data_IF_492012772660
#
_entry.id   IF_492012772660
#
_cell.length_a   1.000
_cell.length_b   1.000
_cell.length_c   1.000
_cell.angle_alpha   90.00
_cell.angle_beta   90.00
_cell.angle_gamma   90.00
#
_symmetry.space_group_name_H-M   'P 1'
#
loop_
_entity.id
_entity.type
_entity.pdbx_description
1 polymer ?
#
# COMPACT_ATOMS: atom_id res chain seq x y z
N UNK A 1 -4.54 -28.38 -10.12
CA UNK A 1 -3.00 -27.92 -10.97
C UNK A 1 -2.76 -26.56 -10.89
N UNK A 2 -1.63 -25.76 -10.32
CA UNK A 2 -1.75 -24.50 -9.89
C UNK A 2 -0.52 -24.03 -11.09
N UNK A 3 -1.72 -22.95 -11.31
CA UNK A 3 -0.49 -22.42 -12.32
C UNK A 3 0.18 -20.91 -11.98
N UNK A 4 1.41 -21.39 -11.94
CA UNK A 4 1.93 -20.79 -11.68
C UNK A 4 1.77 -19.20 -12.72
N UNK A 5 1.62 -18.12 -12.03
CA UNK A 5 1.70 -16.78 -12.78
C UNK A 5 3.17 -16.54 -13.05
N UNK A 6 3.94 -16.92 -14.49
CA UNK A 6 5.05 -16.14 -14.99
C UNK A 6 4.96 -14.68 -15.19
N UNK A 7 5.64 -13.74 -14.68
CA UNK A 7 5.53 -12.33 -14.60
C UNK A 7 5.80 -12.27 -16.01
N UNK A 8 6.59 -13.03 -16.61
CA UNK A 8 6.82 -12.59 -18.31
C UNK A 8 5.95 -12.76 -19.02
N UNK A 9 4.55 -13.13 -19.17
CA UNK A 9 3.81 -13.50 -19.99
C UNK A 9 3.27 -12.30 -20.06
N UNK A 10 2.84 -12.15 -22.14
CA UNK A 10 1.18 -10.74 -21.95
C UNK A 10 0.29 -11.06 -20.88
N UNK A 11 0.46 -9.94 -20.55
CA UNK A 11 -0.47 -9.53 -19.18
C UNK A 11 -1.90 -9.55 -20.02
N UNK A 12 -2.05 -10.19 -20.19
CA UNK A 12 -4.37 -9.89 -20.63
C UNK A 12 -5.14 -9.94 -19.59
N UNK A 13 -5.69 -8.74 -19.48
CA UNK A 13 -6.72 -7.97 -18.94
C UNK A 13 -7.23 -9.23 -17.52
N UNK A 14 -7.26 -10.67 -17.96
CA UNK A 14 -7.74 -11.20 -16.94
C UNK A 14 -6.62 -11.83 -16.13
N UNK A 15 -5.49 -12.07 -16.28
CA UNK A 15 -4.38 -12.11 -15.54
C UNK A 15 -4.04 -11.13 -14.89
N UNK A 16 -4.07 -10.02 -15.74
CA UNK A 16 -3.61 -8.81 -14.39
C UNK A 16 -4.36 -8.17 -13.56
N UNK A 17 -6.10 -8.28 -13.70
CA UNK A 17 -7.12 -8.34 -12.55
C UNK A 17 -6.82 -9.03 -11.51
N UNK A 18 -6.46 -10.93 -11.90
CA UNK A 18 -6.03 -11.46 -10.78
C UNK A 18 -5.07 -11.68 -10.11
N UNK A 19 -3.80 -10.89 -10.76
CA UNK A 19 -2.77 -10.54 -10.34
C UNK A 19 -2.85 -8.87 -9.10
N UNK A 20 -3.56 -8.53 -9.50
CA UNK A 20 -3.52 -7.40 -8.53
C UNK A 20 -4.44 -7.41 -7.66
N UNK A 21 -5.37 -8.31 -7.47
CA UNK A 21 -6.72 -9.01 -6.99
C UNK A 21 -6.20 -8.73 -5.51
N UNK A 22 -5.02 -9.73 -4.74
CA UNK A 22 -5.12 -9.98 -3.86
C UNK A 22 -3.88 -7.97 -3.01
N UNK A 23 -3.94 -7.60 -4.12
CA UNK A 23 -3.09 -6.05 -3.60
C UNK A 23 -4.06 -5.39 -3.43
N UNK A 24 -5.75 -4.98 -4.26
CA UNK A 24 -6.61 -4.39 -3.82
C UNK A 24 -7.61 -5.15 -2.75
N UNK A 25 -7.60 -6.15 -2.34
CA UNK A 25 -8.27 -6.77 -1.26
C UNK A 25 -7.46 -6.14 -0.19
N UNK A 26 -6.25 -6.27 -0.74
CA UNK A 26 -5.02 -5.72 0.91
C UNK A 26 -5.52 -4.61 1.34
N UNK A 27 -5.81 -3.20 0.18
CA UNK A 27 -5.82 -2.54 0.36
C UNK A 27 -7.43 -1.76 1.20
N UNK A 28 -8.06 -2.50 0.51
CA UNK A 28 -9.81 -2.41 1.74
C UNK A 28 -9.48 -2.66 2.51
N UNK A 29 -9.08 -4.04 3.09
CA UNK A 29 -8.64 -4.18 4.52
C UNK A 29 -8.39 -3.16 5.42
N UNK A 30 -6.90 -2.35 4.83
CA UNK A 30 -5.82 -1.37 5.28
C UNK A 30 -7.02 0.22 5.72
N UNK A 31 -8.25 -0.04 4.50
CA UNK A 31 -8.88 1.40 4.81
C UNK A 31 -10.06 1.22 5.47
N UNK A 32 -10.58 -0.40 6.04
CA UNK A 32 -11.63 -0.81 6.71
C UNK A 32 -10.81 -0.82 8.19
N UNK A 33 -9.55 -0.81 8.60
CA UNK A 33 -8.81 -0.83 9.30
C UNK A 33 -8.81 1.06 9.89
N UNK A 34 -8.77 1.83 9.39
CA UNK A 34 -8.46 3.22 9.62
C UNK A 34 -9.96 3.75 10.08
N UNK A 35 -11.17 3.63 9.28
CA UNK A 35 -12.28 3.60 9.62
C UNK A 35 -12.54 2.89 11.09
N UNK A 36 -11.99 2.06 11.25
CA UNK A 36 -12.60 1.46 12.78
C UNK A 36 -11.46 2.49 13.70
N UNK A 37 -10.41 2.18 13.32
CA UNK A 37 -9.46 2.95 14.20
C UNK A 37 -10.08 4.70 14.75
N UNK A 38 -10.42 5.19 13.73
CA UNK A 38 -11.36 6.67 13.25
C UNK A 38 -12.74 6.42 14.61
N UNK A 39 -13.36 5.23 14.05
CA UNK A 39 -14.51 5.08 15.05
C UNK A 39 -14.41 4.93 16.30
N UNK A 40 -13.33 4.01 17.10
CA UNK A 40 -12.71 4.17 18.31
C UNK A 40 -12.51 5.09 18.60
N UNK A 41 -11.24 5.72 18.48
CA UNK A 41 -10.73 7.16 18.70
C UNK A 41 -11.80 8.16 18.74
N UNK A 42 -12.91 8.62 17.81
CA UNK A 42 -13.98 9.41 18.32
C UNK A 42 -14.72 8.73 19.13
N UNK A 43 -15.04 7.57 19.15
CA UNK A 43 -16.05 7.49 20.43
C UNK A 43 -15.66 6.97 21.83
N UNK A 44 -14.06 6.56 21.65
CA UNK A 44 -13.99 6.21 23.62
C UNK A 44 -12.92 7.13 24.33
N UNK A 45 -12.66 8.03 23.44
CA UNK A 45 -11.38 9.06 24.10
C UNK A 45 -11.42 10.24 24.11
N UNK A 46 -12.79 10.98 23.25
CA UNK A 46 -13.25 12.34 23.22
C UNK A 46 -12.64 13.63 22.36
N UNK A 47 -13.52 14.17 22.44
CA UNK A 47 -13.09 15.18 20.81
C UNK A 47 -11.86 15.87 20.72
N UNK A 48 -11.68 16.32 22.16
CA UNK A 48 -10.07 16.93 22.11
C UNK A 48 -8.75 15.98 22.07
N UNK A 49 -9.32 14.43 22.28
CA UNK A 49 -7.91 13.21 22.12
C UNK A 49 -8.27 13.48 20.63
N UNK A 50 -8.99 13.07 19.77
CA UNK A 50 -9.52 13.14 18.51
C UNK A 50 -8.94 14.02 17.43
N UNK A 51 -8.88 15.10 18.41
CA UNK A 51 -8.34 16.46 17.53
C UNK A 51 -6.89 15.97 18.05
N UNK A 52 -6.09 16.05 19.18
CA UNK A 52 -4.47 15.88 19.15
C UNK A 52 -4.25 14.85 18.54
N UNK A 53 -4.79 13.58 18.09
CA UNK A 53 -4.64 12.47 17.23
C UNK A 53 -4.15 13.15 15.65
N UNK A 54 -5.39 13.84 15.58
CA UNK A 54 -5.15 14.42 14.03
C UNK A 54 -4.27 15.76 13.67
N UNK A 55 -3.85 15.99 14.82
CA UNK A 55 -2.71 16.96 15.05
C UNK A 55 -1.37 16.47 14.53
N UNK A 56 -1.09 14.81 15.37
CA UNK A 56 0.30 14.30 15.51
C UNK A 56 0.03 13.89 14.16
N UNK A 57 -0.78 13.27 13.36
CA UNK A 57 -0.68 12.41 12.30
C UNK A 57 0.07 12.72 11.17
N UNK A 58 0.05 14.23 10.56
CA UNK A 58 1.42 14.75 9.77
C UNK A 58 2.61 14.17 10.17
N UNK A 59 3.05 14.50 11.59
CA UNK A 59 4.69 14.05 11.80
C UNK A 59 4.96 12.80 11.58
N UNK A 60 3.61 11.67 11.67
CA UNK A 60 3.99 10.15 11.53
C UNK A 60 4.40 10.28 9.97
N UNK A 61 2.82 10.77 9.66
CA UNK A 61 3.07 10.28 7.87
C UNK A 61 4.03 10.85 7.40
N UNK A 62 4.77 12.36 7.44
CA UNK A 62 5.70 12.41 7.41
C UNK A 62 7.19 11.57 7.28
N UNK A 63 7.05 10.98 8.76
CA UNK A 63 8.14 9.56 8.56
C UNK A 63 7.77 8.27 8.22
N UNK A 64 6.76 7.80 8.22
CA UNK A 64 6.49 6.85 7.64
C UNK A 64 6.41 6.81 5.93
N UNK A 65 5.70 8.26 5.51
CA UNK A 65 5.80 7.86 3.98
C UNK A 65 7.34 8.42 3.18
N UNK A 66 8.08 8.64 3.82
CA UNK A 66 9.51 8.93 3.65
C UNK A 66 10.22 7.68 3.31
N UNK A 67 9.76 6.66 3.99
CA UNK A 67 10.37 5.88 3.66
C UNK A 67 9.47 4.69 3.46
N UNK A 68 8.16 4.86 2.91
CA UNK A 68 7.56 4.58 2.07
C UNK A 68 7.85 4.97 0.44
N UNK A 69 8.22 6.16 0.18
CA UNK A 69 8.76 6.66 -0.75
C UNK A 69 9.82 5.81 -1.52
N UNK A 70 11.28 5.89 -0.61
CA UNK A 70 12.38 5.11 -0.85
C UNK A 70 11.98 3.98 -1.00
N UNK A 71 10.92 2.97 -0.63
CA UNK A 71 10.80 1.57 -0.90
C UNK A 71 10.27 1.53 -2.42
N UNK A 72 9.10 2.23 -2.24
CA UNK A 72 8.27 2.35 -3.61
C UNK A 72 8.84 2.53 -4.48
N UNK A 73 9.88 4.00 -4.35
CA UNK A 73 10.67 4.68 -5.37
C UNK A 73 11.84 3.42 -5.41
N UNK A 74 12.60 2.80 -5.14
CA UNK A 74 13.43 1.67 -5.54
C UNK A 74 13.21 0.37 -6.00
N UNK A 75 11.84 -0.06 -5.38
CA UNK A 75 11.16 -1.20 -6.67
C UNK A 75 11.02 -0.42 -8.10
N UNK A 76 10.40 0.22 -8.10
CA UNK A 76 10.22 0.80 -9.64
C UNK A 76 11.82 1.28 -10.31
N UNK A 77 12.63 1.89 -9.70
CA UNK A 77 13.85 1.80 -10.11
C UNK A 77 14.57 -0.04 -10.55
N UNK A 78 14.12 -0.86 -9.36
CA UNK A 78 14.56 -1.90 -9.97
C UNK A 78 13.75 -2.66 -11.26
N UNK A 79 12.54 -1.92 -10.95
CA UNK A 79 11.62 -2.87 -12.02
C UNK A 79 12.00 -2.29 -13.45
N UNK A 80 12.04 -1.13 -13.77
CA UNK A 80 12.54 -0.25 -14.73
C UNK A 80 13.75 -0.64 -15.61
N UNK A 81 15.04 -0.99 -14.43
CA UNK A 81 16.31 -1.75 -15.01
C UNK A 81 16.76 -3.03 -14.84
N UNK A 82 15.13 -4.05 -14.78
CA UNK A 82 14.87 -5.42 -15.15
C UNK A 82 14.51 -5.31 -16.73
N UNK A 83 13.22 -4.61 -16.38
CA UNK A 83 12.76 -4.28 -18.29
C UNK A 83 13.42 -3.89 -19.06
N UNK A 84 14.30 -3.01 -18.99
CA UNK A 84 16.15 -2.62 -19.99
C UNK A 84 17.10 -3.60 -20.28
N UNK A 85 16.37 -4.65 -19.33
CA UNK A 85 17.56 -5.62 -19.56
C UNK A 85 19.02 -5.67 -19.10
N UNK A 86 19.31 -4.21 -18.39
CA UNK A 86 20.29 -3.58 -17.69
C UNK A 86 20.76 -4.68 -16.55
N UNK A 87 20.94 -5.87 -16.46
CA UNK A 87 21.41 -6.79 -15.24
C UNK A 87 22.17 -5.71 -14.31
N UNK A 88 21.44 -5.66 -13.38
CA UNK A 88 22.58 -5.31 -12.04
C UNK A 88 22.73 -6.58 -11.62
#
# INVERSE_FOLDING_TARGET
MRSRIHLSEHFTYDKLLRFTLPSIVMNIFASLYIIADGYFVANFVGKTEFAAVNLIMPVLNILGETGYMFGVGGSALIAKTLGEKKQV
#
